data_IF_753419350930
#
_entry.id   IF_753419350930
#
_cell.length_a   1.000
_cell.length_b   1.000
_cell.length_c   1.000
_cell.angle_alpha   90.00
_cell.angle_beta   90.00
_cell.angle_gamma   90.00
#
_symmetry.space_group_name_H-M   'P 1'
#
loop_
_entity.id
_entity.type
_entity.pdbx_description
1 polymer ?
#
# COMPACT_ATOMS: atom_id res chain seq x y z
N UNK A 1 8.59 6.25 -17.06
CA UNK A 1 8.95 4.18 -16.75
C UNK A 1 7.69 3.63 -15.98
N UNK A 2 7.04 2.89 -16.03
CA UNK A 2 6.31 2.11 -15.12
C UNK A 2 6.95 0.70 -14.34
N UNK A 3 6.83 0.34 -12.84
CA UNK A 3 7.37 -0.55 -12.85
C UNK A 3 6.11 -0.45 -11.79
N UNK A 4 5.58 -2.21 -12.38
CA UNK A 4 4.19 -2.94 -11.44
C UNK A 4 4.82 -3.92 -10.38
N UNK A 5 4.62 -3.62 -9.73
CA UNK A 5 5.08 -4.74 -8.01
C UNK A 5 3.80 -5.66 -8.38
N UNK A 6 2.03 -5.38 -8.48
CA UNK A 6 1.22 -6.57 -8.85
C UNK A 6 0.30 -6.55 -9.99
N UNK A 7 -0.42 -7.41 -10.21
CA UNK A 7 -1.50 -7.58 -11.70
C UNK A 7 -0.62 -7.44 -13.01
N UNK A 8 0.68 -7.12 -12.92
CA UNK A 8 1.91 -7.63 -14.21
C UNK A 8 1.41 -8.60 -15.06
N UNK A 9 0.85 -10.10 -14.38
CA UNK A 9 0.10 -10.73 -15.44
C UNK A 9 -1.13 -10.67 -16.37
N UNK A 10 -1.92 -9.56 -15.78
CA UNK A 10 -3.11 -8.83 -16.07
C UNK A 10 -2.48 -7.83 -17.73
N UNK A 11 -1.82 -7.28 -17.89
CA UNK A 11 -1.27 -5.94 -18.58
C UNK A 11 0.44 -5.88 -18.41
N UNK A 12 0.74 -6.34 -19.78
CA UNK A 12 2.18 -6.17 -20.10
C UNK A 12 3.15 -5.28 -20.36
N UNK A 13 2.50 -4.51 -20.28
CA UNK A 13 3.12 -3.13 -21.14
C UNK A 13 2.02 -1.86 -20.37
N UNK A 14 2.13 -0.90 -19.44
CA UNK A 14 1.25 -0.22 -18.79
C UNK A 14 2.13 0.99 -19.58
N UNK A 15 1.36 1.82 -20.32
CA UNK A 15 2.33 2.74 -20.86
C UNK A 15 1.54 4.29 -20.40
N UNK A 16 0.21 4.17 -20.25
CA UNK A 16 -0.54 5.43 -19.93
C UNK A 16 -1.37 4.70 -18.64
N UNK A 17 -1.52 5.91 -17.56
CA UNK A 17 -2.51 5.70 -16.29
C UNK A 17 -3.91 6.06 -16.92
N UNK A 18 -5.09 5.95 -16.69
CA UNK A 18 -6.01 6.44 -16.92
C UNK A 18 -6.59 7.40 -15.48
N UNK A 19 -7.40 8.92 -15.31
CA UNK A 19 -7.82 9.59 -14.41
C UNK A 19 -9.27 10.06 -14.67
N UNK A 20 -10.30 10.47 -14.41
CA UNK A 20 -11.19 11.01 -14.78
C UNK A 20 -10.88 12.68 -14.97
N UNK A 21 -11.25 13.13 -15.92
CA UNK A 21 -10.90 15.02 -16.39
C UNK A 21 -10.78 15.42 -15.45
N UNK A 22 -12.15 15.65 -14.51
CA UNK A 22 -12.57 16.34 -13.12
C UNK A 22 -12.40 16.06 -11.76
N UNK A 23 -12.08 16.88 -10.96
CA UNK A 23 -12.00 16.58 -9.43
C UNK A 23 -13.47 16.18 -9.09
N UNK A 24 -14.36 17.18 -9.65
CA UNK A 24 -15.89 16.44 -9.05
C UNK A 24 -16.53 15.16 -9.61
N UNK A 25 -15.25 14.29 -10.64
CA UNK A 25 -15.75 13.12 -10.80
C UNK A 25 -14.52 12.29 -10.43
N UNK A 26 -13.93 12.27 -9.08
CA UNK A 26 -13.10 11.75 -8.53
C UNK A 26 -11.74 11.73 -9.41
N UNK A 27 -11.55 12.49 -10.46
CA UNK A 27 -10.27 12.76 -10.91
C UNK A 27 -9.17 13.36 -10.30
N UNK A 28 -8.09 12.35 -10.40
CA UNK A 28 -6.33 12.87 -9.91
C UNK A 28 -5.59 14.12 -10.50
N UNK A 29 -5.65 15.48 -9.92
CA UNK A 29 -5.14 16.02 -10.99
C UNK A 29 -3.41 15.77 -10.63
N UNK A 30 -2.28 15.54 -11.38
CA UNK A 30 -1.16 15.61 -11.11
C UNK A 30 -0.48 17.02 -11.59
N UNK A 31 0.01 18.22 -10.75
CA UNK A 31 0.86 19.02 -11.30
C UNK A 31 1.79 18.90 -12.46
N UNK A 32 1.70 19.17 -13.37
CA UNK A 32 2.79 19.23 -14.40
C UNK A 32 4.54 19.47 -13.91
N UNK A 33 4.36 20.54 -12.63
CA UNK A 33 5.70 20.93 -12.29
C UNK A 33 6.43 19.72 -11.64
N UNK A 34 5.73 18.91 -10.85
CA UNK A 34 5.88 17.84 -10.52
C UNK A 34 6.31 16.54 -11.10
N UNK A 35 6.06 16.34 -12.28
CA UNK A 35 6.38 15.71 -13.50
C UNK A 35 7.84 14.90 -13.62
N UNK A 36 8.97 15.87 -13.69
CA UNK A 36 10.42 16.19 -13.84
C UNK A 36 10.53 15.22 -12.79
N UNK A 37 10.22 14.81 -11.99
CA UNK A 37 11.13 13.67 -10.86
C UNK A 37 10.53 13.37 -9.61
N UNK A 38 9.56 13.04 -10.09
CA UNK A 38 8.64 12.37 -8.94
C UNK A 38 7.89 11.11 -9.38
N UNK A 39 8.98 10.27 -8.52
CA UNK A 39 8.02 8.99 -8.85
C UNK A 39 7.00 9.00 -7.73
N UNK A 40 5.35 8.28 -8.30
CA UNK A 40 4.84 7.87 -7.61
C UNK A 40 4.48 6.46 -7.47
N UNK A 41 4.01 6.26 -6.14
CA UNK A 41 3.58 5.15 -5.98
C UNK A 41 1.82 4.88 -5.73
N UNK A 42 0.93 3.84 -6.49
CA UNK A 42 -0.20 4.05 -6.73
C UNK A 42 -0.70 2.96 -6.74
N UNK A 43 -2.26 2.62 -5.92
CA UNK A 43 -3.13 1.22 -6.35
C UNK A 43 -4.14 1.70 -7.08
N UNK A 44 -3.82 1.35 -8.18
CA UNK A 44 -5.25 1.50 -9.47
C UNK A 44 -6.04 -0.11 -9.59
N UNK A 45 -7.20 0.34 -10.53
CA UNK A 45 -7.57 -0.54 -10.99
C UNK A 45 -7.24 -0.96 -12.64
N UNK A 46 -7.43 -2.50 -12.66
CA UNK A 46 -7.10 -2.93 -13.71
C UNK A 46 -8.70 -2.99 -14.96
N UNK A 47 -9.18 -2.26 -15.98
CA UNK A 47 -10.13 -2.41 -16.42
C UNK A 47 -10.28 -3.82 -17.46
N UNK A 48 -11.38 -4.07 -17.60
CA UNK A 48 -11.54 -5.07 -18.76
C UNK A 48 -10.79 -4.85 -19.97
N UNK A 49 -10.75 -3.75 -20.50
CA UNK A 49 -9.94 -3.16 -21.64
C UNK A 49 -8.46 -3.81 -21.18
N UNK A 50 -7.98 -3.59 -20.03
CA UNK A 50 -6.14 -4.01 -20.21
C UNK A 50 -5.96 -2.13 -19.52
N UNK A 51 -7.07 -1.53 -19.47
CA UNK A 51 -6.46 0.03 -19.07
C UNK A 51 -6.30 -0.05 -17.58
N UNK A 52 -5.48 0.80 -16.88
CA UNK A 52 -5.10 0.70 -15.61
C UNK A 52 -5.51 2.39 -15.31
N UNK A 53 -6.45 2.44 -14.34
CA UNK A 53 -7.30 3.46 -13.91
C UNK A 53 -7.31 3.53 -12.38
N UNK A 54 -6.68 5.19 -12.36
CA UNK A 54 -7.22 5.35 -10.81
C UNK A 54 -7.71 6.86 -10.86
N UNK A 55 -8.32 6.92 -9.01
CA UNK A 55 -9.39 8.36 -8.97
C UNK A 55 -8.85 8.48 -7.44
N UNK A 56 -9.20 9.34 -6.87
CA UNK A 56 -8.88 10.43 -5.56
C UNK A 56 -9.38 9.41 -4.42
N UNK A 57 -9.94 8.32 -4.49
CA UNK A 57 -9.87 7.62 -3.38
C UNK A 57 -9.10 6.32 -3.29
N UNK A 58 -8.69 6.12 -4.60
CA UNK A 58 -7.47 5.40 -4.90
C UNK A 58 -6.14 5.63 -4.02
N UNK A 59 -5.58 5.19 -3.05
CA UNK A 59 -4.01 4.96 -2.90
C UNK A 59 -2.73 6.27 -3.77
N UNK A 60 -2.49 6.97 -3.47
CA UNK A 60 -1.62 7.75 -4.49
C UNK A 60 -0.42 8.68 -3.80
N UNK A 61 0.75 8.26 -3.57
CA UNK A 61 1.54 8.64 -2.86
C UNK A 61 2.81 9.05 -3.78
N UNK A 62 3.58 10.32 -3.38
CA UNK A 62 5.02 10.59 -4.19
C UNK A 62 5.63 9.25 -3.23
N UNK A 63 6.81 9.06 -3.87
CA UNK A 63 7.55 7.95 -3.76
C UNK A 63 8.47 8.37 -2.72
N UNK A 64 8.79 9.43 -2.22
CA UNK A 64 9.91 9.95 -1.69
C UNK A 64 9.25 10.24 -0.21
N UNK A 65 7.93 10.32 0.01
CA UNK A 65 7.03 10.43 0.83
C UNK A 65 7.03 9.28 1.99
N UNK A 66 7.14 8.36 0.92
CA UNK A 66 6.84 6.59 1.58
C UNK A 66 8.39 6.52 2.64
N UNK A 67 7.74 6.21 3.57
CA UNK A 67 9.25 5.60 4.44
C UNK A 67 9.67 4.04 4.29
N UNK A 68 10.99 4.18 4.56
CA UNK A 68 11.68 2.61 4.18
C UNK A 68 11.03 1.88 4.41
N UNK A 69 10.29 1.49 5.41
CA UNK A 69 9.07 0.35 5.52
C UNK A 69 8.75 0.00 4.47
N UNK A 70 7.78 0.81 4.06
CA UNK A 70 7.03 1.01 2.86
C UNK A 70 7.39 0.69 1.51
N UNK A 71 8.44 1.50 1.41
CA UNK A 71 9.76 1.19 0.10
C UNK A 71 10.03 0.01 0.39
N UNK A 72 10.60 -0.91 1.39
CA UNK A 72 11.12 -2.21 1.45
C UNK A 72 9.67 -2.81 1.28
N UNK A 73 8.84 -3.03 1.86
CA UNK A 73 7.72 -4.04 1.75
C UNK A 73 7.28 -3.90 0.42
N UNK A 74 7.08 -2.80 -0.77
CA UNK A 74 6.50 -2.67 -1.89
C UNK A 74 7.30 -3.74 -2.58
N UNK A 75 9.02 -3.39 -2.28
CA UNK A 75 9.97 -4.75 -3.60
C UNK A 75 10.02 -5.98 -3.15
N UNK A 76 10.19 -6.13 -2.00
CA UNK A 76 10.44 -7.52 -1.30
C UNK A 76 9.65 -8.13 -0.33
N UNK A 77 8.78 -7.82 -0.02
CA UNK A 77 7.48 -8.36 1.01
C UNK A 77 6.41 -8.06 0.85
N UNK A 78 5.33 -7.33 0.18
CA UNK A 78 4.03 -7.38 -0.12
C UNK A 78 3.57 -9.02 -0.60
N UNK A 79 4.05 -10.05 -0.99
CA UNK A 79 3.44 -11.17 -1.29
C UNK A 79 3.52 -11.72 0.10
N UNK A 80 4.02 -11.69 0.85
CA UNK A 80 4.24 -12.22 2.46
C UNK A 80 2.98 -11.76 3.31
N UNK A 81 2.51 -10.54 3.04
CA UNK A 81 1.09 -10.16 3.15
C UNK A 81 -0.22 -10.61 2.39
N UNK A 82 -0.44 -11.06 1.53
CA UNK A 82 -1.04 -11.68 0.51
C UNK A 82 -2.38 -12.56 1.40
N UNK A 83 -2.11 -13.01 2.07
CA UNK A 83 -2.63 -14.25 2.49
C UNK A 83 -3.33 -13.70 4.03
N UNK A 84 -2.58 -12.19 3.89
CA UNK A 84 -3.11 -11.51 5.67
C UNK A 84 -4.45 -10.69 5.53
N UNK A 85 -5.32 -10.32 6.40
CA UNK A 85 -6.61 -9.44 6.25
C UNK A 85 -6.07 -8.43 7.01
N UNK A 86 -5.81 -7.09 7.20
CA UNK A 86 -6.08 -5.76 8.10
C UNK A 86 -7.30 -5.59 8.14
N UNK A 87 -7.89 -5.43 9.33
CA UNK A 87 -9.08 -4.94 10.24
C UNK A 87 -8.82 -4.26 10.76
N UNK A 88 -9.53 -3.00 10.64
CA UNK A 88 -9.92 -1.60 11.25
C UNK A 88 -10.08 -1.64 12.36
N UNK A 89 -9.42 -1.23 13.70
CA UNK A 89 -10.17 -0.79 15.09
C UNK A 89 -10.41 0.75 15.12
N UNK A 90 -11.67 1.02 15.35
CA UNK A 90 -12.33 1.95 15.79
C UNK A 90 -12.58 1.99 16.98
N UNK A 91 -12.46 1.52 17.99
CA UNK A 91 -12.79 1.73 19.19
C UNK A 91 -12.69 0.03 20.15
N UNK A 92 -12.45 0.12 21.41
CA UNK A 92 -12.36 -0.42 22.11
C UNK A 92 -13.65 -1.45 22.99
N UNK A 93 -13.94 -1.92 23.30
CA UNK A 93 -12.83 -3.54 22.95
C UNK A 93 -12.69 -3.39 21.08
N UNK A 94 -11.48 -4.54 20.22
CA UNK A 94 -11.43 -5.16 19.38
C UNK A 94 -10.82 -5.87 19.12
N UNK A 95 -10.32 -6.98 18.81
CA UNK A 95 -10.50 -8.33 19.38
C UNK A 95 -9.93 -8.50 17.25
N UNK A 96 -8.93 -9.64 16.92
CA UNK A 96 -8.87 -10.74 16.25
C UNK A 96 -10.06 -11.66 16.15
N UNK A 97 -10.40 -11.76 14.85
CA UNK A 97 -11.41 -12.55 14.67
C UNK A 97 -11.03 -14.22 13.87
N UNK A 98 -10.04 -13.87 13.32
CA UNK A 98 -9.31 -15.25 12.38
C UNK A 98 -7.78 -15.10 12.69
N UNK A 99 -7.04 -15.99 12.60
CA UNK A 99 -5.66 -16.06 12.66
C UNK A 99 -4.60 -15.13 11.64
N UNK A 100 -5.29 -14.98 10.44
CA UNK A 100 -5.02 -14.38 9.58
C UNK A 100 -5.46 -12.89 9.60
N UNK A 101 -5.80 -12.44 10.63
CA UNK A 101 -6.15 -11.16 10.90
C UNK A 101 -4.56 -10.34 11.47
N UNK A 102 -4.55 -8.51 11.07
CA UNK A 102 -4.10 -8.01 12.12
C UNK A 102 -5.07 -6.66 12.25
N UNK A 103 -5.04 -6.71 13.51
CA UNK A 103 -6.19 -4.91 13.94
C UNK A 103 -4.60 -3.98 13.05
N UNK A 104 -5.47 -3.01 12.26
CA UNK A 104 -5.00 -1.70 12.48
C UNK A 104 -5.69 -1.01 13.23
N UNK A 105 -4.59 0.22 14.18
CA UNK A 105 -5.30 1.08 15.16
C UNK A 105 -4.80 2.44 15.16
N UNK A 106 -3.91 2.82 13.56
CA UNK A 106 -3.74 4.20 14.03
C UNK A 106 -4.51 5.12 13.92
N UNK A 107 -5.93 4.70 13.47
CA UNK A 107 -7.63 5.84 13.81
C UNK A 107 -7.75 5.94 14.87
N UNK A 108 -7.13 4.87 15.58
CA UNK A 108 -7.73 4.49 17.24
C UNK A 108 -7.33 5.05 18.52
N UNK A 109 -5.78 5.54 18.14
CA UNK A 109 -4.58 5.79 18.97
C UNK A 109 -4.08 7.45 18.25
N UNK A 110 -4.08 7.30 17.10
CA UNK A 110 -3.59 8.75 16.49
C UNK A 110 -4.57 9.68 15.84
N UNK A 111 -5.81 9.33 15.68
CA UNK A 111 -6.82 9.77 14.90
C UNK A 111 -6.28 10.09 13.41
N UNK A 112 -5.52 9.38 12.91
CA UNK A 112 -4.97 9.79 11.36
C UNK A 112 -4.77 7.77 10.41
N UNK A 113 -5.03 8.31 9.54
CA UNK A 113 -4.98 7.23 8.72
C UNK A 113 -3.79 6.56 8.01
N UNK A 114 -3.03 7.63 7.80
CA UNK A 114 -1.44 6.79 8.06
C UNK A 114 -0.69 6.88 8.87
N UNK A 115 -0.88 6.66 10.21
CA UNK A 115 0.06 6.74 11.31
C UNK A 115 0.89 5.87 11.40
N UNK A 116 1.55 5.69 12.68
CA UNK A 116 3.00 5.25 12.99
C UNK A 116 2.84 3.72 12.42
N UNK A 117 1.66 2.98 12.98
CA UNK A 117 1.82 1.38 12.43
C UNK A 117 1.71 1.43 10.56
N UNK A 118 0.93 2.18 10.18
CA UNK A 118 0.75 2.61 8.55
C UNK A 118 2.51 2.69 7.56
N UNK A 119 2.96 3.07 8.74
CA UNK A 119 4.31 3.85 8.15
C UNK A 119 5.57 2.93 8.52
N UNK A 120 5.45 2.35 8.78
CA UNK A 120 6.55 1.20 9.94
C UNK A 120 6.65 -0.21 10.50
N UNK A 121 5.18 -0.16 9.85
CA UNK A 121 4.81 -1.52 10.31
C UNK A 121 4.37 -2.62 8.50
N UNK A 122 4.49 -3.50 8.79
CA UNK A 122 3.60 -4.49 7.84
C UNK A 122 2.83 -5.87 8.25
N UNK A 123 1.89 -6.15 7.92
CA UNK A 123 0.98 -7.24 8.44
C UNK A 123 1.49 -8.82 7.66
N UNK A 124 2.07 -9.35 7.97
CA UNK A 124 2.78 -10.32 6.95
C UNK A 124 2.21 -11.92 7.66
N UNK A 125 2.25 -12.67 7.05
CA UNK A 125 2.20 -14.45 7.36
C UNK A 125 3.51 -15.10 7.85
N UNK A 126 3.35 -15.49 9.11
CA UNK A 126 4.87 -16.24 9.74
C UNK A 126 4.53 -17.94 9.44
N UNK A 127 5.68 -18.48 10.13
CA UNK A 127 5.24 -19.94 9.55
C UNK A 127 4.81 -20.92 10.11
N UNK A 128 3.82 -20.17 11.40
CA UNK A 128 2.91 -20.50 12.27
C UNK A 128 1.43 -20.46 11.61
N UNK A 129 1.47 -19.66 10.12
CA UNK A 129 0.34 -19.72 9.02
C UNK A 129 -0.42 -18.66 10.19
N UNK A 130 -0.18 -18.02 10.64
CA UNK A 130 -0.88 -16.49 11.81
C UNK A 130 -0.26 -15.33 11.02
N UNK A 131 -1.10 -14.22 10.88
CA UNK A 131 -0.95 -13.07 10.62
C UNK A 131 -0.18 -12.32 11.69
N UNK A 132 0.66 -10.72 11.57
CA UNK A 132 0.85 -10.19 12.67
C UNK A 132 1.58 -9.21 12.03
N UNK A 133 1.89 -7.94 12.65
CA UNK A 133 2.72 -6.91 12.22
C UNK A 133 3.93 -6.67 12.47
N UNK A 134 4.74 -6.88 11.85
CA UNK A 134 6.18 -6.90 11.79
C UNK A 134 6.67 -5.62 11.72
N UNK A 135 7.69 -4.84 12.39
CA UNK A 135 8.70 -3.70 12.37
C UNK A 135 9.69 -3.99 11.42
N UNK A 136 9.27 -3.41 10.46
CA UNK A 136 10.38 -3.32 9.06
C UNK A 136 11.72 -2.40 9.66
N UNK A 137 12.57 -2.76 11.01
CA UNK A 137 13.77 -1.95 11.21
C UNK A 137 15.04 -2.22 10.01
N UNK A 138 15.86 -0.80 10.06
CA UNK A 138 17.05 -1.50 9.19
C UNK A 138 18.11 -2.66 9.66
N UNK A 139 17.68 -3.21 10.23
CA UNK A 139 18.62 -4.25 11.10
C UNK A 139 18.59 -5.85 10.36
N UNK A 140 19.17 -5.45 9.25
CA UNK A 140 20.23 -6.48 8.33
C UNK A 140 21.23 -6.59 9.14
N UNK A 141 21.42 -6.94 10.54
CA UNK A 141 22.79 -7.43 11.03
C UNK A 141 22.84 -9.01 11.55
N UNK A 142 23.54 -9.53 11.25
CA UNK A 142 24.17 -10.98 11.76
C UNK A 142 22.77 -11.62 12.44
N UNK A 143 22.30 -13.02 11.50
CA UNK A 143 22.43 -14.64 11.90
C UNK A 143 23.50 -15.24 11.09
N UNK A 144 24.55 -14.99 11.04
CA UNK A 144 25.24 -16.31 10.30
C UNK A 144 25.44 -17.17 11.27
#
# INVERSE_FOLDING_TARGET
>A
HFQMFKGFEKVKDVQYVYTPFDSSLCGKTVSFACLIFLIFHAVGQILNDGKVFIHLCNYIEPWDDLSLSQKKSLNQRYQMGCGCKITTCYMVPCSITAPNECLWTDWLIERKLYGHQAKHYACIKRSDGTCSWLILSNTARSQL
#
